data_IF_980112218516
#
_entry.id   IF_980112218516
#
_cell.length_a   1.000
_cell.length_b   1.000
_cell.length_c   1.000
_cell.angle_alpha   90.00
_cell.angle_beta   90.00
_cell.angle_gamma   90.00
#
_symmetry.space_group_name_H-M   'P 1'
#
loop_
_entity.id
_entity.type
_entity.pdbx_description
1 polymer ?
#
# COMPACT_ATOMS: atom_id res chain seq x y z
N UNK A 1 -23.12 6.72 -0.14
CA UNK A 1 -21.93 6.80 0.69
C UNK A 1 -21.55 5.94 0.62
N UNK A 2 -19.81 5.81 0.44
CA UNK A 2 -18.47 4.88 0.10
C UNK A 2 -18.28 4.78 1.40
N UNK A 3 -18.18 3.91 1.91
CA UNK A 3 -17.81 3.40 3.56
C UNK A 3 -16.21 3.78 3.43
N UNK A 4 -15.75 4.45 4.42
CA UNK A 4 -14.24 4.58 4.99
C UNK A 4 -13.45 3.80 4.57
N UNK A 5 -13.95 2.15 5.12
CA UNK A 5 -12.95 0.75 4.93
C UNK A 5 -13.02 0.58 3.65
N UNK A 6 -13.97 0.80 2.79
CA UNK A 6 -13.71 0.45 1.45
C UNK A 6 -12.95 1.55 0.66
N UNK A 7 -12.91 2.59 0.71
CA UNK A 7 -11.79 3.16 0.30
C UNK A 7 -10.01 3.04 0.90
N UNK A 8 -10.34 2.74 2.04
CA UNK A 8 -9.13 2.23 2.59
C UNK A 8 -8.62 0.59 1.82
N UNK A 9 -9.60 -0.34 1.84
CA UNK A 9 -9.00 -1.22 0.52
C UNK A 9 -9.19 -0.80 -0.77
N UNK A 10 -9.75 -0.04 -1.19
CA UNK A 10 -9.12 0.27 -2.91
C UNK A 10 -8.15 0.94 -2.78
N UNK A 11 -7.58 2.10 -1.75
CA UNK A 11 -6.42 2.76 -1.60
C UNK A 11 -5.08 1.50 -1.83
N UNK A 12 -5.36 0.58 -0.46
CA UNK A 12 -4.27 -0.46 -0.71
C UNK A 12 -3.99 -1.18 -1.67
N UNK A 13 -5.40 -1.84 -2.54
CA UNK A 13 -4.69 -2.45 -3.81
C UNK A 13 -4.15 -1.59 -4.60
N UNK A 14 -4.38 -0.45 -4.84
CA UNK A 14 -3.91 0.36 -5.74
C UNK A 14 -2.48 0.56 -5.18
N UNK A 15 -1.45 0.64 -3.95
CA UNK A 15 -1.06 0.65 -3.28
C UNK A 15 0.51 -0.56 -3.72
N UNK A 16 -0.48 -1.13 -3.61
CA UNK A 16 0.12 -3.16 -4.08
C UNK A 16 0.58 -2.84 -5.25
N UNK A 17 -0.40 -2.93 -6.10
CA UNK A 17 -0.71 -2.72 -7.58
C UNK A 17 0.87 -1.62 -8.01
N UNK A 18 0.79 -0.25 -7.14
CA UNK A 18 2.69 0.70 -7.39
C UNK A 18 3.69 -0.19 -7.24
N UNK A 19 3.37 -0.44 -6.24
CA UNK A 19 4.79 -1.62 -5.36
C UNK A 19 5.14 -3.13 -6.26
N UNK A 20 4.24 -3.72 -6.84
CA UNK A 20 4.19 -4.76 -8.08
C UNK A 20 5.04 -4.16 -8.94
N UNK A 21 4.06 -3.02 -9.66
CA UNK A 21 5.06 -2.34 -11.00
C UNK A 21 6.75 -1.85 -10.32
N UNK A 22 6.74 -1.11 -9.66
CA UNK A 22 8.03 -0.90 -9.10
C UNK A 22 8.82 -2.13 -9.14
N UNK A 23 8.52 -2.98 -8.34
CA UNK A 23 9.44 -4.41 -8.02
C UNK A 23 9.57 -5.08 -9.95
N UNK A 24 8.73 -4.72 -11.05
CA UNK A 24 9.52 -5.29 -12.47
C UNK A 24 9.97 -3.96 -13.10
N UNK A 25 10.03 -2.74 -12.57
CA UNK A 25 10.91 -1.77 -13.03
C UNK A 25 12.38 -1.39 -12.43
N UNK A 26 12.66 -2.23 -11.03
CA UNK A 26 13.70 -2.43 -10.38
C UNK A 26 14.33 -3.80 -11.06
N UNK A 27 13.61 -5.08 -11.50
CA UNK A 27 14.25 -6.18 -12.54
C UNK A 27 14.64 -5.71 -13.72
N UNK A 28 13.90 -4.46 -14.34
CA UNK A 28 14.67 -4.80 -15.78
C UNK A 28 15.65 -3.41 -15.28
N UNK A 29 15.95 -3.00 -14.53
CA UNK A 29 17.04 -1.91 -14.95
C UNK A 29 16.23 -0.49 -14.87
N UNK A 30 14.89 -0.29 -14.97
CA UNK A 30 14.36 1.09 -15.04
C UNK A 30 13.91 1.66 -13.99
N UNK A 31 15.60 2.52 -13.86
CA UNK A 31 15.46 3.66 -12.76
C UNK A 31 14.22 4.71 -12.89
N UNK A 32 14.06 5.09 -14.39
CA UNK A 32 13.13 6.05 -14.48
C UNK A 32 11.71 5.91 -14.31
N UNK A 33 11.26 4.94 -14.63
CA UNK A 33 9.85 4.56 -14.49
C UNK A 33 9.21 4.20 -12.95
N UNK A 34 10.53 3.47 -12.39
CA UNK A 34 10.42 3.34 -10.65
C UNK A 34 10.70 4.86 -9.83
N UNK A 35 11.20 5.91 -10.45
CA UNK A 35 11.60 6.98 -9.78
C UNK A 35 10.26 7.48 -9.75
N UNK A 36 9.21 7.82 -10.67
CA UNK A 36 8.32 8.39 -11.30
C UNK A 36 6.92 7.28 -10.12
N UNK A 37 6.81 6.06 -10.18
CA UNK A 37 6.46 5.55 -9.44
C UNK A 37 6.11 5.53 -7.97
N UNK A 38 7.42 5.94 -7.78
CA UNK A 38 7.57 5.95 -6.20
C UNK A 38 7.26 7.59 -5.83
N UNK A 39 6.90 8.29 -6.67
CA UNK A 39 6.21 9.57 -6.45
C UNK A 39 4.83 9.54 -6.10
N UNK A 40 4.18 8.18 -7.11
CA UNK A 40 2.99 8.20 -6.83
C UNK A 40 2.74 7.01 -5.24
N UNK A 41 3.26 6.53 -5.10
CA UNK A 41 3.21 6.07 -4.25
C UNK A 41 3.25 6.35 -3.03
N UNK A 42 4.28 7.62 -2.79
CA UNK A 42 4.03 8.94 -1.45
C UNK A 42 3.16 9.20 -1.58
N UNK A 43 2.55 9.97 -2.42
CA UNK A 43 1.13 10.52 -2.85
C UNK A 43 -0.21 9.46 -2.09
N UNK A 44 0.01 8.33 -2.77
CA UNK A 44 -1.10 7.73 -2.17
C UNK A 44 -1.05 6.51 -0.60
N UNK A 45 0.24 6.96 0.07
CA UNK A 45 0.18 6.62 1.23
C UNK A 45 -0.23 7.50 2.26
N UNK A 46 0.31 8.90 1.70
CA UNK A 46 -0.60 10.62 2.25
C UNK A 46 -2.05 10.01 2.67
N UNK A 47 -2.60 10.05 1.29
CA UNK A 47 -4.04 9.53 0.84
C UNK A 47 -4.55 8.82 2.33
N UNK A 48 -3.48 7.61 1.93
CA UNK A 48 -3.78 6.14 3.45
C UNK A 48 -3.84 6.35 4.54
N UNK A 49 -3.01 7.85 4.88
CA UNK A 49 -2.41 7.93 6.10
C UNK A 49 -4.17 9.06 6.79
N UNK A 50 -4.34 9.57 5.85
CA UNK A 50 -5.34 10.88 6.15
C UNK A 50 -6.49 9.74 6.40
N UNK A 51 -6.67 8.89 5.73
CA UNK A 51 -8.47 7.79 5.69
C UNK A 51 -8.25 7.16 7.61
N UNK A 52 -6.99 6.66 7.72
CA UNK A 52 -6.26 6.20 8.83
C UNK A 52 -6.77 7.50 9.84
N UNK A 53 -6.39 8.69 9.54
CA UNK A 53 -6.53 9.17 10.74
C UNK A 53 -8.15 9.30 11.27
N UNK A 54 -8.85 9.60 10.09
CA UNK A 54 -10.54 9.92 9.88
C UNK A 54 -10.95 8.58 10.77
N UNK A 55 -10.31 7.23 10.83
CA UNK A 55 -10.97 6.24 11.34
C UNK A 55 -10.75 6.19 13.28
N UNK A 56 -9.59 6.38 13.31
CA UNK A 56 -8.72 6.89 14.53
C UNK A 56 -9.56 7.71 15.52
N UNK A 57 -9.82 8.66 14.81
CA UNK A 57 -10.65 10.06 15.51
C UNK A 57 -12.31 10.02 15.40
N UNK A 58 -12.50 9.00 15.08
CA UNK A 58 -13.93 8.31 14.87
C UNK A 58 -13.93 6.73 15.65
N UNK A 59 -13.81 6.18 16.39
CA UNK A 59 -13.98 5.01 17.80
C UNK A 59 -14.99 4.40 16.92
N UNK A 60 -16.54 5.21 16.08
CA UNK A 60 -17.88 4.79 16.17
C UNK A 60 -17.36 4.27 15.11
N UNK A 61 -16.45 4.11 14.19
CA UNK A 61 -16.37 3.35 12.36
C UNK A 61 -16.17 1.97 12.81
N UNK A 62 -15.20 2.00 14.16
CA UNK A 62 -14.26 0.74 14.21
C UNK A 62 -15.37 -0.38 15.24
N UNK A 63 -15.65 0.27 16.15
CA UNK A 63 -16.94 -0.24 16.99
C UNK A 63 -18.32 -1.09 16.10
N UNK A 64 -18.56 -0.07 14.81
CA UNK A 64 -19.82 -1.25 14.02
C UNK A 64 -19.65 -1.56 12.91
N UNK A 65 -17.73 -2.20 12.58
CA UNK A 65 -17.28 -2.83 11.90
C UNK A 65 -17.99 -4.36 12.10
N UNK A 66 -19.27 -4.86 11.79
CA UNK A 66 -19.54 -6.13 11.65
C UNK A 66 -19.32 -6.85 10.84
N UNK A 67 -18.50 -6.54 9.28
CA UNK A 67 -18.56 -7.36 8.21
C UNK A 67 -17.01 -7.91 7.96
N UNK A 68 -17.42 -9.30 8.16
CA UNK A 68 -16.33 -10.13 8.83
C UNK A 68 -15.42 -10.46 7.37
N UNK A 69 -15.76 -10.11 6.43
CA UNK A 69 -15.65 -10.17 4.53
C UNK A 69 -14.67 -9.05 4.50
N UNK A 70 -14.85 -7.74 5.41
CA UNK A 70 -14.22 -7.12 4.93
C UNK A 70 -13.00 -6.95 5.93
N UNK A 71 -13.04 -7.28 7.36
CA UNK A 71 -11.67 -7.18 7.90
C UNK A 71 -10.66 -8.25 7.49
N UNK A 72 -11.56 -9.99 6.82
CA UNK A 72 -10.79 -10.53 6.30
C UNK A 72 -9.79 -10.08 5.05
N UNK A 73 -10.79 -9.47 4.32
CA UNK A 73 -10.10 -8.70 3.03
C UNK A 73 -9.00 -7.57 3.35
N UNK A 74 -9.14 -6.75 4.41
CA UNK A 74 -7.99 -6.18 4.82
C UNK A 74 -6.77 -6.69 5.14
N UNK A 75 -7.05 -7.74 6.12
CA UNK A 75 -6.38 -8.32 6.55
C UNK A 75 -5.16 -8.93 5.34
N UNK A 76 -5.84 -9.74 4.50
CA UNK A 76 -5.22 -10.37 3.30
C UNK A 76 -4.41 -9.32 2.77
N UNK A 77 -4.79 -8.30 2.66
CA UNK A 77 -4.35 -6.82 1.81
C UNK A 77 -3.11 -6.29 2.75
N UNK A 78 -3.11 -6.27 3.97
CA UNK A 78 -2.00 -6.18 4.68
C UNK A 78 -1.00 -7.28 4.27
N UNK A 79 -1.49 -8.22 4.60
CA UNK A 79 -0.33 -9.43 4.89
C UNK A 79 0.58 -9.26 3.13
N UNK A 80 -0.27 -9.13 1.87
CA UNK A 80 0.01 -8.74 0.57
C UNK A 80 1.13 -7.35 0.56
N UNK A 81 0.80 -6.59 1.26
CA UNK A 81 1.46 -5.07 1.15
C UNK A 81 3.03 -5.38 1.95
N UNK A 82 2.84 -6.02 3.24
CA UNK A 82 4.33 -6.26 3.85
C UNK A 82 5.03 -7.41 2.97
N UNK A 83 4.61 -8.16 2.34
CA UNK A 83 5.80 -9.15 1.47
C UNK A 83 5.81 -8.44 0.01
N UNK A 84 4.98 -8.07 -0.53
CA UNK A 84 5.58 -7.09 -1.80
C UNK A 84 6.39 -5.69 -0.98
N UNK A 85 6.53 -5.09 0.02
CA UNK A 85 7.37 -4.00 0.34
C UNK A 85 9.08 -4.76 0.75
N UNK A 86 8.73 -5.65 1.58
CA UNK A 86 10.31 -6.59 1.68
C UNK A 86 10.47 -7.29 0.60
N UNK A 87 9.95 -7.56 -0.40
CA UNK A 87 10.30 -7.77 -2.29
C UNK A 87 11.36 -6.47 -2.49
N UNK A 88 10.77 -5.28 -2.57
CA UNK A 88 10.98 -4.20 -3.07
C UNK A 88 12.43 -3.87 -2.15
N UNK A 89 11.89 -3.56 -1.25
CA UNK A 89 13.43 -3.15 -0.49
C UNK A 89 14.70 -4.43 -0.39
N UNK A 90 14.33 -5.83 -0.16
CA UNK A 90 15.67 -6.73 -0.60
C UNK A 90 16.00 -6.62 -2.01
N UNK A 91 15.39 -5.74 -3.20
CA UNK A 91 15.94 -5.99 -4.31
C UNK A 91 17.03 -4.78 -4.46
N UNK A 92 16.09 -3.14 -3.63
CA UNK A 92 17.10 -2.41 -3.72
C UNK A 92 18.01 -2.40 -2.73
N UNK A 93 18.18 -2.60 -1.60
CA UNK A 93 19.60 -3.20 -0.73
C UNK A 93 20.78 -4.03 -1.63
N UNK A 94 20.22 -5.18 -2.61
CA UNK A 94 21.26 -5.67 -3.69
C UNK A 94 21.95 -4.26 -4.69
N UNK A 95 21.14 -3.26 -4.90
CA UNK A 95 21.44 -2.40 -5.56
C UNK A 95 22.40 -1.47 -5.31
N UNK A 96 22.49 -1.26 -3.73
CA UNK A 96 23.00 -0.20 -3.14
C UNK A 96 24.27 -1.00 -2.44
N UNK A 97 24.81 -2.18 -2.81
CA UNK A 97 25.96 -2.70 -2.18
C UNK A 97 26.49 -3.03 -3.80
N UNK A 98 25.83 -2.45 -4.64
CA UNK A 98 26.92 -2.34 -6.09
C UNK A 98 27.50 -1.31 -6.52
N UNK A 99 27.01 -0.19 -5.78
CA UNK A 99 27.69 0.84 -6.33
C UNK A 99 28.40 1.16 -4.88
#
# INVERSE_FOLDING_TARGET
>A
MSNILEEIIELKMHIIYIITKEIEYLRTFNFYEFKALQVIEGDLLILLNDKYNKIKNNKNIILYCTNDKMIETLSMLCIKFDKYLMIKHNIMAKYNKLH
#
